data_IF_854377350493
#
_entry.id   IF_854377350493
#
_cell.length_a   1.000
_cell.length_b   1.000
_cell.length_c   1.000
_cell.angle_alpha   90.00
_cell.angle_beta   90.00
_cell.angle_gamma   90.00
#
_symmetry.space_group_name_H-M   'P 1'
#
loop_
_entity.id
_entity.type
_entity.pdbx_description
1 polymer ?
#
# COMPACT_ATOMS: atom_id res chain seq x y z
N UNK A 1 23.70 -5.26 -4.54
CA UNK A 1 22.91 -6.43 -4.78
C UNK A 1 21.70 -5.54 -4.97
N UNK A 2 20.39 -5.15 -5.23
CA UNK A 2 19.25 -4.58 -5.14
C UNK A 2 18.26 -6.08 -4.99
N UNK A 3 18.06 -6.26 -3.56
CA UNK A 3 16.87 -7.20 -2.93
C UNK A 3 15.95 -7.73 -3.91
N UNK A 4 15.61 -8.71 -4.57
CA UNK A 4 14.72 -8.88 -5.46
C UNK A 4 13.51 -9.37 -4.29
N UNK A 5 12.63 -8.13 -3.82
CA UNK A 5 11.79 -8.19 -3.49
C UNK A 5 10.53 -8.81 -3.60
N UNK A 6 10.22 -9.03 -4.76
CA UNK A 6 9.07 -10.32 -5.13
C UNK A 6 9.71 -11.76 -5.22
N UNK A 7 10.35 -11.86 -5.12
CA UNK A 7 10.99 -13.66 -4.49
C UNK A 7 11.05 -13.48 -3.07
N UNK A 8 11.50 -12.71 -2.17
CA UNK A 8 11.52 -12.12 -0.69
C UNK A 8 9.86 -12.47 -0.30
N UNK A 9 8.77 -12.11 -1.20
CA UNK A 9 7.33 -12.44 -0.87
C UNK A 9 6.51 -13.11 -1.49
N UNK A 10 7.06 -13.68 -2.41
CA UNK A 10 6.23 -15.00 -2.81
C UNK A 10 5.39 -15.28 -2.62
N UNK A 11 5.94 -16.49 -1.42
CA UNK A 11 4.78 -17.36 -0.04
C UNK A 11 3.80 -16.72 -0.12
N UNK A 12 3.91 -15.44 0.18
CA UNK A 12 2.67 -14.69 1.31
C UNK A 12 1.66 -14.25 -0.17
N UNK A 13 2.20 -14.08 -1.54
CA UNK A 13 1.24 -13.77 -2.64
C UNK A 13 0.56 -14.85 -2.69
N UNK A 14 1.59 -16.04 -3.00
CA UNK A 14 0.72 -17.04 -3.66
C UNK A 14 -0.43 -17.51 -2.30
N UNK A 15 -0.22 -17.51 -1.50
CA UNK A 15 -1.04 -17.70 0.15
C UNK A 15 -2.81 -16.91 -0.28
N UNK A 16 -1.73 -15.62 -0.21
CA UNK A 16 -3.22 -14.61 -0.41
C UNK A 16 -3.76 -14.93 -2.02
N UNK A 17 -3.64 -15.33 -2.95
CA UNK A 17 -3.94 -15.79 -4.13
C UNK A 17 -4.86 -16.58 -4.14
N UNK A 18 -4.40 -17.82 -2.97
CA UNK A 18 -4.98 -19.34 -2.64
C UNK A 18 -6.34 -18.78 -2.04
N UNK A 19 -6.12 -17.70 -0.71
CA UNK A 19 -7.17 -17.71 0.08
C UNK A 19 -8.56 -16.44 -0.77
N UNK A 20 -8.20 -15.57 -1.54
CA UNK A 20 -9.09 -15.02 -2.33
C UNK A 20 -9.52 -16.15 -3.53
N UNK A 21 -9.34 -17.07 -3.81
CA UNK A 21 -9.79 -18.22 -4.86
C UNK A 21 -10.82 -18.91 -4.00
N UNK A 22 -10.28 -19.55 -2.73
CA UNK A 22 -10.91 -20.19 -2.07
C UNK A 22 -12.05 -19.81 -1.06
N UNK A 23 -11.46 -18.22 -0.19
CA UNK A 23 -12.37 -18.10 0.40
C UNK A 23 -12.50 -18.47 2.09
N UNK A 24 -11.34 -19.23 2.36
CA UNK A 24 -11.43 -19.64 3.36
C UNK A 24 -10.74 -18.70 4.61
N UNK A 25 -11.08 -18.65 5.96
CA UNK A 25 -9.93 -17.90 6.75
C UNK A 25 -8.62 -17.77 6.44
N UNK A 26 -8.03 -16.73 6.10
CA UNK A 26 -6.62 -16.79 6.20
C UNK A 26 -6.44 -15.23 6.77
N UNK A 27 -5.37 -14.77 7.11
CA UNK A 27 -4.71 -13.32 7.07
C UNK A 27 -3.12 -13.27 7.91
N UNK A 28 -2.85 -12.68 6.72
CA UNK A 28 -1.22 -12.32 6.55
C UNK A 28 -0.52 -11.51 7.66
N UNK A 29 -1.35 -10.69 8.68
CA UNK A 29 -1.04 -10.29 9.52
C UNK A 29 -1.70 -10.80 11.02
N UNK A 30 -0.86 -10.87 12.35
CA UNK A 30 -1.55 -10.84 13.08
C UNK A 30 -2.55 -9.42 13.80
N UNK A 31 -3.50 -10.24 14.22
CA UNK A 31 -4.94 -8.89 14.65
C UNK A 31 -4.93 -8.99 16.36
N UNK A 32 -3.84 -9.67 16.69
CA UNK A 32 -3.64 -9.47 18.54
C UNK A 32 -3.21 -8.85 18.83
N UNK A 33 -3.23 -7.54 19.69
CA UNK A 33 -1.66 -6.24 20.44
C UNK A 33 -1.24 -7.02 21.53
N UNK A 34 -1.16 -8.84 21.26
CA UNK A 34 -0.79 -9.11 22.92
C UNK A 34 0.70 -9.17 22.98
N UNK A 35 1.57 -9.11 23.77
CA UNK A 35 2.95 -9.05 23.76
C UNK A 35 3.75 -10.41 23.31
N UNK A 36 2.74 -11.72 24.00
CA UNK A 36 3.09 -12.99 23.39
C UNK A 36 3.41 -12.80 21.91
N UNK A 37 3.04 -11.71 20.47
CA UNK A 37 2.85 -12.10 19.30
C UNK A 37 4.00 -10.86 18.94
N UNK A 38 4.06 -9.54 19.95
CA UNK A 38 5.11 -8.38 19.32
C UNK A 38 5.80 -8.45 20.18
N UNK A 39 6.03 -8.99 21.35
CA UNK A 39 6.77 -8.87 22.20
C UNK A 39 6.33 -7.98 23.46
N UNK A 40 7.42 -7.94 24.24
CA UNK A 40 7.33 -6.98 25.60
C UNK A 40 6.84 -5.73 25.42
N UNK A 41 7.60 -4.60 24.38
CA UNK A 41 8.06 -3.77 24.14
C UNK A 41 7.93 -2.62 23.32
N UNK A 42 6.79 -3.58 22.21
CA UNK A 42 6.36 -3.08 20.99
C UNK A 42 4.92 -2.19 21.01
N UNK A 43 4.43 -2.15 22.21
CA UNK A 43 3.34 -1.10 22.40
C UNK A 43 3.57 -0.07 22.99
N UNK A 44 4.62 -0.38 23.61
CA UNK A 44 5.39 1.00 24.81
C UNK A 44 6.22 1.95 23.39
N UNK A 45 7.28 1.16 22.77
CA UNK A 45 7.98 1.69 21.72
C UNK A 45 7.03 2.51 20.46
N UNK A 46 6.39 1.99 20.35
CA UNK A 46 5.16 2.41 19.27
C UNK A 46 4.41 3.57 19.91
N UNK A 47 3.55 3.72 20.66
CA UNK A 47 3.09 4.64 21.60
C UNK A 47 4.43 6.11 21.53
N UNK A 48 5.54 5.58 22.24
CA UNK A 48 6.92 6.56 22.44
C UNK A 48 7.02 7.35 20.74
N UNK A 49 6.77 6.45 19.47
CA UNK A 49 7.03 7.14 18.46
C UNK A 49 5.94 7.60 17.72
N UNK A 50 4.96 7.22 18.12
CA UNK A 50 3.64 8.30 17.74
C UNK A 50 4.06 9.64 18.63
N UNK A 51 4.08 9.74 20.11
CA UNK A 51 4.15 10.75 20.81
C UNK A 51 5.25 11.79 20.21
N UNK A 52 6.47 11.14 19.70
CA UNK A 52 7.09 12.24 19.21
C UNK A 52 6.90 12.65 18.21
N UNK A 53 5.62 13.09 17.51
CA UNK A 53 5.59 13.41 16.33
C UNK A 53 4.88 14.84 17.06
N UNK A 54 4.20 14.94 18.39
CA UNK A 54 3.65 15.42 18.96
C UNK A 54 3.82 17.14 18.81
N UNK A 55 3.36 18.26 18.38
CA UNK A 55 4.09 19.86 18.67
C UNK A 55 5.12 19.81 17.51
N UNK A 56 5.71 18.76 16.37
CA UNK A 56 6.29 18.71 15.57
C UNK A 56 6.18 18.35 13.96
N UNK A 57 7.47 19.02 13.56
CA UNK A 57 6.94 18.82 11.67
C UNK A 57 6.89 17.28 11.51
N UNK A 58 6.08 16.85 11.00
CA UNK A 58 5.95 14.86 10.02
C UNK A 58 7.29 15.28 9.19
N UNK A 59 7.94 14.17 9.77
CA UNK A 59 9.67 13.81 8.79
C UNK A 59 9.21 13.70 7.59
N UNK A 60 8.78 14.68 6.63
CA UNK A 60 8.83 14.12 4.93
C UNK A 60 9.54 15.55 4.86
N UNK A 61 10.62 15.27 3.59
CA UNK A 61 11.58 16.01 3.07
C UNK A 61 10.36 16.58 1.88
N UNK A 62 9.87 17.87 2.05
CA UNK A 62 9.37 18.12 0.94
C UNK A 62 10.17 19.64 0.48
N UNK A 63 10.51 20.47 -0.16
CA UNK A 63 11.24 21.13 -0.39
C UNK A 63 10.62 22.06 -1.06
N UNK A 64 10.63 23.62 -0.68
CA UNK A 64 9.39 24.84 -0.64
C UNK A 64 8.27 24.20 -0.37
N UNK A 65 7.75 23.31 0.30
CA UNK A 65 6.53 23.15 1.25
C UNK A 65 6.77 24.49 2.76
N UNK A 66 5.15 25.04 2.33
CA UNK A 66 4.62 25.70 3.84
C UNK A 66 4.18 24.50 4.75
N UNK A 67 3.55 24.78 5.62
CA UNK A 67 3.47 24.24 7.12
C UNK A 67 1.73 24.13 7.16
N UNK A 68 1.00 22.86 7.56
CA UNK A 68 -0.22 22.80 7.83
C UNK A 68 -0.42 22.34 9.26
N UNK A 69 -1.25 21.96 9.91
CA UNK A 69 -2.06 21.28 10.94
C UNK A 69 -3.63 21.64 10.64
N UNK A 70 -3.80 20.57 10.64
CA UNK A 70 -5.54 19.99 10.58
C UNK A 70 -5.61 19.33 11.65
N UNK A 71 -5.59 18.56 11.89
CA UNK A 71 -5.94 17.40 13.27
C UNK A 71 -6.39 17.84 14.29
N UNK A 72 -7.24 17.26 15.12
CA UNK A 72 -7.52 17.56 16.40
C UNK A 72 -8.18 16.47 16.54
N UNK A 73 -7.66 15.73 18.03
CA UNK A 73 -7.79 14.75 18.70
C UNK A 73 -9.43 14.60 19.72
N UNK A 74 -10.32 13.23 19.07
CA UNK A 74 -11.19 12.95 19.66
C UNK A 74 -11.06 13.28 21.64
N UNK A 75 -9.69 12.82 21.38
CA UNK A 75 -9.49 12.33 23.26
C UNK A 75 -9.43 13.94 23.95
N UNK A 76 -9.21 15.03 23.22
CA UNK A 76 -8.98 16.44 23.25
C UNK A 76 -7.48 16.39 23.54
N UNK A 77 -6.74 15.42 23.61
CA UNK A 77 -5.24 15.83 23.20
C UNK A 77 -4.89 16.79 22.80
N UNK A 78 -3.44 17.85 22.73
CA UNK A 78 -2.85 18.59 21.61
C UNK A 78 -2.11 17.87 20.47
N UNK A 79 -2.21 17.42 19.62
CA UNK A 79 -1.41 16.85 18.78
C UNK A 79 -0.80 17.78 17.97
N UNK A 80 -0.89 18.97 17.51
CA UNK A 80 -0.13 19.97 16.98
C UNK A 80 0.78 19.64 15.75
N UNK A 81 0.33 18.78 14.77
CA UNK A 81 1.25 17.93 13.90
C UNK A 81 1.36 18.90 12.83
N UNK A 82 2.84 19.20 11.74
CA UNK A 82 2.49 19.90 10.91
C UNK A 82 3.10 19.00 9.98
N UNK A 83 2.40 19.35 8.61
CA UNK A 83 2.71 18.40 7.70
C UNK A 83 3.10 19.72 6.43
N UNK A 84 4.28 18.87 5.69
CA UNK A 84 4.24 20.16 4.25
C UNK A 84 2.93 20.36 3.60
N UNK A 85 2.74 21.24 3.03
CA UNK A 85 1.84 21.34 2.14
C UNK A 85 2.58 22.08 0.65
N UNK A 86 1.98 21.72 -0.17
CA UNK A 86 2.57 22.24 -2.03
C UNK A 86 1.31 22.36 -2.64
N UNK A 87 1.46 23.04 -3.67
CA UNK A 87 0.42 23.37 -4.63
C UNK A 87 0.17 22.26 -5.14
N UNK A 88 -1.35 21.85 -5.54
CA UNK A 88 -2.04 20.53 -6.30
C UNK A 88 -1.05 20.36 -7.28
N UNK A 89 -0.42 21.50 -8.28
CA UNK A 89 -0.03 21.40 -9.99
C UNK A 89 1.59 20.23 -9.43
N UNK A 90 2.28 21.35 -8.23
CA UNK A 90 3.38 20.74 -8.62
C UNK A 90 3.33 19.11 -7.98
N UNK A 91 2.27 18.74 -6.90
CA UNK A 91 2.22 17.77 -6.55
C UNK A 91 2.13 16.56 -7.90
N UNK A 92 0.96 16.84 -8.71
CA UNK A 92 0.76 16.15 -10.22
C UNK A 92 1.85 16.38 -11.08
N UNK A 93 2.62 17.46 -11.34
CA UNK A 93 4.06 17.15 -11.85
C UNK A 93 4.95 16.59 -12.01
N UNK A 94 5.18 16.03 -10.19
CA UNK A 94 6.13 14.97 -9.26
C UNK A 94 5.32 13.63 -9.54
N UNK A 95 4.29 13.44 -9.55
CA UNK A 95 3.41 12.15 -9.87
C UNK A 95 3.89 11.62 -11.27
N UNK A 96 3.41 12.72 -12.46
CA UNK A 96 3.73 12.41 -13.87
C UNK A 96 5.20 12.20 -13.77
N UNK A 97 6.02 12.58 -13.73
CA UNK A 97 7.74 12.46 -13.65
C UNK A 97 7.99 11.13 -13.39
N UNK A 98 7.30 10.79 -11.96
CA UNK A 98 7.49 9.28 -11.37
C UNK A 98 7.02 8.14 -12.29
N UNK A 99 5.65 8.63 -12.82
CA UNK A 99 5.14 7.38 -13.69
C UNK A 99 5.88 6.49 -14.25
N UNK A 100 6.89 6.78 -15.05
CA UNK A 100 7.21 6.22 -16.81
C UNK A 100 8.39 5.07 -16.20
N UNK A 101 9.00 5.11 -15.17
CA UNK A 101 9.85 4.03 -13.92
C UNK A 101 9.00 3.24 -13.45
N UNK A 102 8.36 3.96 -13.04
CA UNK A 102 7.17 2.87 -11.74
C UNK A 102 5.95 1.86 -12.64
N UNK A 103 5.86 2.49 -13.84
CA UNK A 103 5.33 1.72 -14.93
C UNK A 103 6.07 0.77 -15.92
N UNK A 104 7.25 1.31 -16.50
CA UNK A 104 8.23 0.27 -17.04
C UNK A 104 9.31 -1.07 -15.78
N UNK A 105 9.03 -0.84 -14.71
CA UNK A 105 9.14 -1.46 -13.23
C UNK A 105 8.59 -2.99 -13.76
N UNK A 106 6.77 -2.97 -14.83
CA UNK A 106 6.71 -4.39 -14.51
C UNK A 106 5.68 -4.79 -13.38
N UNK A 107 4.61 -5.46 -13.53
CA UNK A 107 3.80 -6.09 -12.49
C UNK A 107 4.44 -6.87 -11.35
N UNK A 108 5.67 -7.44 -11.66
CA UNK A 108 6.07 -8.41 -10.47
C UNK A 108 6.93 -7.55 -9.79
N UNK A 109 7.98 -6.39 -10.36
CA UNK A 109 8.16 -5.58 -9.14
C UNK A 109 7.49 -4.65 -8.46
N UNK A 110 5.77 -4.58 -8.84
CA UNK A 110 5.11 -3.27 -7.98
C UNK A 110 4.81 -4.36 -6.68
N UNK A 111 4.65 -5.40 -7.46
CA UNK A 111 3.70 -6.52 -6.34
C UNK A 111 4.61 -6.73 -4.98
N UNK A 112 6.21 -6.82 -5.71
CA UNK A 112 7.15 -6.67 -4.42
C UNK A 112 7.25 -5.74 -3.91
N UNK A 113 7.34 -4.46 -4.60
CA UNK A 113 7.21 -3.01 -3.15
C UNK A 113 6.33 -3.32 -2.43
N UNK A 114 5.07 -3.23 -3.36
CA UNK A 114 3.68 -3.74 -2.29
C UNK A 114 3.56 -4.39 -1.55
N UNK A 115 4.23 -5.58 -1.45
CA UNK A 115 4.42 -6.26 -0.24
C UNK A 115 5.87 -6.14 0.82
N UNK A 116 6.37 -5.79 0.22
CA UNK A 116 7.54 -4.65 1.24
C UNK A 116 7.20 -3.60 1.92
N UNK A 117 6.35 -2.39 1.65
CA UNK A 117 5.55 -1.88 2.20
C UNK A 117 4.83 -2.27 2.71
N UNK A 118 3.79 -3.22 2.81
CA UNK A 118 3.15 -3.72 4.18
C UNK A 118 3.91 -4.35 5.18
N UNK A 119 4.93 -5.24 4.44
CA UNK A 119 5.36 -5.91 5.78
C UNK A 119 6.20 -4.81 6.56
N UNK A 120 6.57 -3.68 6.13
CA UNK A 120 7.62 -2.69 7.08
C UNK A 120 6.22 -1.87 8.01
N UNK A 121 4.93 -1.81 7.31
CA UNK A 121 4.13 -1.11 7.77
C UNK A 121 3.70 -1.98 9.33
N UNK A 122 3.81 -3.68 9.15
CA UNK A 122 3.58 -4.58 10.11
C UNK A 122 5.10 -4.71 10.73
N UNK A 123 6.18 -4.20 10.94
CA UNK A 123 7.04 -4.06 11.64
C UNK A 123 6.18 -4.17 13.50
N UNK A 124 7.17 -4.27 14.29
CA UNK A 124 6.20 -4.08 15.58
C UNK A 124 6.13 -2.53 15.89
N UNK A 125 7.33 -2.10 16.33
CA UNK A 125 7.03 -0.75 16.43
C UNK A 125 6.21 0.21 15.60
N UNK A 126 6.47 -0.35 14.43
CA UNK A 126 5.29 0.59 13.16
C UNK A 126 3.84 0.32 13.40
N UNK A 127 3.78 -0.73 13.46
CA UNK A 127 1.88 -1.33 13.72
C UNK A 127 1.45 -0.76 14.98
N UNK A 128 2.07 -0.97 16.36
CA UNK A 128 1.42 0.00 17.33
C UNK A 128 1.81 1.59 17.40
N UNK A 129 3.04 2.55 16.73
CA UNK A 129 2.59 3.73 16.43
C UNK A 129 0.92 4.23 15.22
N UNK A 130 1.34 3.52 14.20
CA UNK A 130 -0.06 3.63 13.31
C UNK A 130 -1.49 3.19 14.49
N UNK A 131 -1.09 2.43 15.04
CA UNK A 131 -2.71 1.90 15.85
C UNK A 131 -3.01 3.12 16.74
N UNK A 132 -1.42 3.95 17.22
CA UNK A 132 -2.33 5.45 18.41
C UNK A 132 -2.02 6.35 17.15
N UNK A 133 -1.77 6.35 16.23
CA UNK A 133 -2.12 7.20 15.32
C UNK A 133 -3.66 7.34 14.69
N UNK A 134 -3.95 6.57 14.39
CA UNK A 134 -5.61 5.44 14.44
C UNK A 134 -6.60 6.35 15.76
N UNK A 135 -5.72 5.37 16.66
CA UNK A 135 -6.61 5.77 17.66
C UNK A 135 -6.63 7.80 18.38
N UNK A 136 -5.93 8.19 18.40
CA UNK A 136 -6.17 9.53 18.71
C UNK A 136 -6.53 10.78 17.30
N UNK A 137 -6.95 10.25 16.28
CA UNK A 137 -7.10 10.83 15.18
C UNK A 137 -9.22 10.94 15.05
N UNK A 138 -9.17 9.36 14.84
CA UNK A 138 -10.54 8.42 15.16
C UNK A 138 -11.03 8.25 15.93
N UNK A 139 -10.96 8.22 17.09
CA UNK A 139 -11.31 8.68 18.57
C UNK A 139 -11.84 6.68 18.85
N UNK A 140 -11.28 6.08 17.78
CA UNK A 140 -11.46 5.04 17.86
C UNK A 140 -10.91 4.21 19.01
N UNK A 141 -11.36 3.01 20.02
CA UNK A 141 -10.28 2.64 21.17
C UNK A 141 -9.08 1.82 20.66
N UNK A 142 -8.22 1.70 21.37
CA UNK A 142 -7.19 1.52 21.16
C UNK A 142 -7.01 -0.15 20.24
N UNK A 143 -8.03 -1.09 20.74
CA UNK A 143 -7.89 -2.46 20.29
C UNK A 143 -8.24 -2.52 19.20
N UNK A 144 -9.86 -1.53 18.75
CA UNK A 144 -10.29 -1.47 17.70
C UNK A 144 -9.13 -0.63 16.64
N UNK A 145 -8.40 0.31 17.08
CA UNK A 145 -7.57 1.11 16.45
C UNK A 145 -6.41 0.25 15.85
N UNK A 146 -5.82 -1.05 16.65
CA UNK A 146 -4.83 -1.85 16.36
C UNK A 146 -5.24 -2.53 14.94
N UNK A 147 -6.75 -3.15 15.60
CA UNK A 147 -7.22 -4.21 14.62
C UNK A 147 -7.69 -3.49 13.33
N UNK A 148 -8.36 -2.56 13.34
CA UNK A 148 -9.13 -2.02 12.02
C UNK A 148 -8.00 -1.15 11.58
N UNK A 149 -7.18 -0.31 12.19
CA UNK A 149 -5.83 0.34 11.53
C UNK A 149 -4.84 -0.21 11.01
N UNK A 150 -4.59 -1.46 11.49
CA UNK A 150 -3.28 -2.07 11.06
C UNK A 150 -3.67 -3.39 10.71
N UNK A 151 -3.97 -4.86 11.09
CA UNK A 151 -3.68 -5.84 10.68
C UNK A 151 -4.93 -6.50 9.39
N UNK A 152 -6.08 -5.43 9.88
CA UNK A 152 -7.25 -5.70 8.92
C UNK A 152 -6.96 -5.00 7.88
N UNK A 153 -6.95 -3.79 7.62
CA UNK A 153 -6.03 -3.01 6.67
C UNK A 153 -5.24 -3.26 6.00
N UNK A 154 -3.86 -4.17 6.60
CA UNK A 154 -3.05 -4.67 5.93
C UNK A 154 -3.28 -5.99 5.29
N UNK A 155 -4.61 -6.72 5.67
CA UNK A 155 -4.95 -7.48 5.21
C UNK A 155 -6.06 -7.10 4.02
N UNK A 156 -6.51 -6.13 3.96
CA UNK A 156 -7.19 -5.79 2.87
C UNK A 156 -6.42 -4.95 1.71
N UNK A 157 -5.26 -4.29 2.31
CA UNK A 157 -4.41 -4.11 1.31
C UNK A 157 -3.78 -5.35 0.46
N UNK A 158 -3.34 -6.43 1.19
CA UNK A 158 -2.76 -7.14 0.60
C UNK A 158 -3.72 -8.30 -0.28
N UNK A 159 -4.92 -8.30 -0.20
CA UNK A 159 -6.10 -8.62 -0.83
C UNK A 159 -6.04 -8.11 -2.19
N UNK A 160 -6.19 -6.78 -2.04
CA UNK A 160 -6.13 -6.08 -3.32
C UNK A 160 -4.99 -6.01 -4.23
N UNK A 161 -3.74 -6.58 -3.60
CA UNK A 161 -2.71 -6.68 -4.22
C UNK A 161 -2.86 -8.33 -5.07
N UNK A 162 -3.18 -8.80 -4.33
CA UNK A 162 -3.59 -10.56 -4.88
C UNK A 162 -4.70 -10.11 -6.38
N UNK A 163 -5.67 -9.65 -5.71
CA UNK A 163 -6.40 -9.38 -7.06
C UNK A 163 -6.15 -8.70 -8.40
N UNK A 164 -5.31 -7.86 -8.00
CA UNK A 164 -4.23 -6.94 -9.21
C UNK A 164 -3.48 -7.98 -9.73
N UNK A 165 -2.59 -8.67 -9.20
CA UNK A 165 -1.50 -8.91 -9.27
C UNK A 165 -2.11 -10.68 -10.29
N UNK A 166 -2.99 -11.04 -9.62
CA UNK A 166 -3.69 -12.55 -10.41
C UNK A 166 -4.06 -11.95 -11.76
N UNK A 167 -4.73 -10.75 -11.89
CA UNK A 167 -5.38 -10.47 -13.25
C UNK A 167 -4.04 -9.59 -14.34
N UNK A 168 -3.27 -9.39 -13.53
CA UNK A 168 -2.27 -8.58 -14.63
C UNK A 168 -1.40 -9.90 -14.86
N UNK A 169 -1.00 -11.22 -14.07
CA UNK A 169 -0.65 -12.00 -14.83
C UNK A 169 -1.48 -13.14 -15.36
N UNK A 170 -2.08 -13.03 -15.77
CA UNK A 170 -3.42 -14.09 -16.40
C UNK A 170 -2.76 -14.17 -17.63
N UNK A 171 -2.14 -13.60 -18.42
CA UNK A 171 -1.79 -14.22 -19.73
C UNK A 171 -0.23 -13.72 -19.82
N UNK A 172 0.05 -14.14 -21.34
CA UNK A 172 1.88 -14.44 -21.33
C UNK A 172 1.67 -13.18 -22.26
N UNK A 173 3.10 -12.57 -21.54
CA UNK A 173 3.23 -11.06 -22.11
C UNK A 173 4.24 -11.56 -23.41
N UNK A 174 4.42 -12.52 -24.42
CA UNK A 174 4.28 -12.93 -25.55
C UNK A 174 3.76 -14.08 -25.68
N UNK A 175 2.99 -14.48 -27.16
CA UNK A 175 2.30 -15.13 -27.78
C UNK A 175 2.72 -15.49 -29.29
N UNK A 176 3.35 -16.83 -29.70
CA UNK A 176 3.01 -16.63 -31.22
C UNK A 176 1.67 -17.16 -31.64
N UNK A 177 1.26 -16.66 -32.73
CA UNK A 177 0.30 -16.90 -33.30
C UNK A 177 0.54 -17.33 -34.93
N UNK A 178 -0.33 -18.20 -35.35
CA UNK A 178 -0.43 -19.37 -36.21
C UNK A 178 -1.29 -19.36 -37.17
N UNK A 179 -1.90 -19.14 -37.78
CA UNK A 179 -2.92 -19.09 -38.78
C UNK A 179 -2.42 -19.81 -40.57
N UNK A 180 -3.55 -21.20 -40.42
CA UNK A 180 -3.30 -21.89 -41.26
C UNK A 180 -3.59 -20.77 -42.94
N UNK A 181 -3.01 -21.10 -43.84
CA UNK A 181 -3.18 -20.06 -44.85
C UNK A 181 -3.62 -21.11 -46.33
N UNK A 182 -4.33 -22.29 -45.93
CA UNK A 182 -4.98 -23.18 -46.65
C UNK A 182 -3.63 -23.97 -47.80
N UNK A 183 -3.33 -23.94 -48.75
CA UNK A 183 -1.98 -24.25 -49.27
C UNK A 183 -1.22 -23.63 -49.51
N UNK A 184 -0.54 -22.54 -48.90
CA UNK A 184 -0.07 -21.69 -48.83
C UNK A 184 0.45 -21.51 -47.48
N UNK A 185 1.76 -20.91 -47.43
CA UNK A 185 2.92 -21.46 -45.76
C UNK A 185 1.98 -20.74 -44.27
N UNK A 186 2.16 -20.69 -43.55
CA UNK A 186 1.05 -20.33 -42.17
C UNK A 186 1.25 -18.47 -41.91
N UNK A 187 0.61 -17.99 -41.62
CA UNK A 187 0.60 -16.87 -41.37
C UNK A 187 1.09 -16.85 -39.85
N UNK A 188 2.65 -16.00 -39.78
CA UNK A 188 2.87 -16.04 -38.44
C UNK A 188 2.81 -14.62 -37.57
N UNK A 189 2.64 -14.50 -36.44
CA UNK A 189 3.03 -13.41 -35.73
C UNK A 189 3.51 -13.41 -34.34
N UNK A 190 4.45 -12.92 -33.82
CA UNK A 190 4.55 -12.80 -32.03
C UNK A 190 4.11 -11.26 -32.11
N UNK A 191 3.10 -11.59 -31.22
CA UNK A 191 2.45 -10.80 -29.98
C UNK A 191 2.70 -10.64 -29.12
N UNK A 192 3.03 -9.43 -28.51
CA UNK A 192 3.63 -8.98 -27.26
C UNK A 192 2.48 -7.91 -26.68
N UNK A 193 2.50 -7.90 -25.06
CA UNK A 193 1.18 -7.53 -24.64
C UNK A 193 1.85 -6.83 -23.09
N UNK A 194 1.69 -5.27 -23.13
CA UNK A 194 2.08 -4.70 -22.04
C UNK A 194 0.39 -4.32 -20.77
N UNK A 195 1.00 -4.69 -20.20
CA UNK A 195 0.07 -4.04 -18.71
C UNK A 195 0.38 -2.91 -18.52
N UNK A 196 -0.61 -1.81 -19.02
CA UNK A 196 0.12 -0.40 -18.91
C UNK A 196 -1.05 0.24 -17.88
N UNK A 197 -0.38 1.25 -16.68
CA UNK A 197 -1.18 2.01 -15.68
C UNK A 197 -2.17 2.78 -16.49
N UNK A 198 -3.56 3.36 -15.78
CA UNK A 198 -4.50 4.66 -16.49
C UNK A 198 -3.48 5.62 -16.26
N UNK A 199 -2.68 6.40 -15.17
CA UNK A 199 -2.02 7.34 -14.77
C UNK A 199 -2.20 7.46 -13.58
N UNK A 200 -2.35 9.32 -13.03
CA UNK A 200 -2.16 9.26 -11.66
C UNK A 200 -3.39 9.18 -11.08
N UNK A 201 -2.94 8.58 -9.66
CA UNK A 201 -4.45 7.72 -9.08
C UNK A 201 -4.49 9.04 -7.68
N UNK A 202 -5.50 8.73 -7.30
CA UNK A 202 -6.32 9.99 -6.10
C UNK A 202 -6.83 9.19 -5.38
N UNK A 203 -6.29 8.87 -3.72
CA UNK A 203 -7.10 8.43 -3.03
C UNK A 203 -7.23 9.66 -1.73
N UNK A 204 -9.31 9.42 -1.44
CA UNK A 204 -9.32 10.41 -0.73
C UNK A 204 -9.85 9.40 0.42
N UNK A 205 -9.29 9.94 1.59
CA UNK A 205 -9.63 9.07 2.91
C UNK A 205 -10.73 9.59 3.42
N UNK A 206 -11.34 8.81 4.37
CA UNK A 206 -12.64 8.87 5.23
C UNK A 206 -11.63 9.46 6.57
N UNK A 207 -12.42 10.10 7.38
CA UNK A 207 -11.79 10.07 8.66
C UNK A 207 -12.19 9.20 10.06
N UNK A 208 -12.71 8.00 9.50
CA UNK A 208 -13.26 7.18 10.64
C UNK A 208 -12.68 5.85 10.10
N UNK A 209 -12.15 5.60 9.62
CA UNK A 209 -11.11 4.35 9.28
C UNK A 209 -10.48 4.35 8.49
N UNK A 210 -9.11 5.74 8.54
CA UNK A 210 -8.53 6.27 7.54
C UNK A 210 -7.40 5.06 6.66
N UNK A 211 -6.85 4.22 6.94
CA UNK A 211 -6.25 2.92 6.42
C UNK A 211 -7.24 2.10 5.96
N UNK A 212 -8.62 1.13 6.92
CA UNK A 212 -8.84 0.66 5.90
C UNK A 212 -9.75 1.02 4.98
N UNK A 213 -10.55 1.63 5.09
CA UNK A 213 -10.90 2.04 3.66
C UNK A 213 -10.16 2.59 2.50
N UNK A 214 -8.82 3.25 2.81
CA UNK A 214 -8.11 3.95 1.69
C UNK A 214 -7.10 2.84 0.82
N UNK A 215 -6.51 1.65 1.70
CA UNK A 215 -5.48 1.25 2.36
C UNK A 215 -6.19 -0.05 0.32
N UNK A 216 -6.93 -0.35 0.02
CA UNK A 216 -7.42 -1.36 -1.04
C UNK A 216 -8.09 -0.38 -1.94
N UNK A 217 -7.66 0.69 -2.22
CA UNK A 217 -7.93 2.14 -3.31
C UNK A 217 -5.96 1.98 -3.42
N UNK A 218 -5.91 2.51 -2.47
CA UNK A 218 -3.88 2.94 -2.16
C UNK A 218 -3.20 2.05 -3.17
N UNK A 219 -3.39 0.57 -2.76
CA UNK A 219 -2.54 -0.81 -2.94
C UNK A 219 -3.14 -1.07 -4.01
N UNK A 220 -4.12 -1.15 -4.81
CA UNK A 220 -4.69 -1.54 -5.96
C UNK A 220 -4.18 -0.48 -6.92
N UNK A 221 -4.36 0.81 -7.03
CA UNK A 221 -3.75 1.95 -7.79
C UNK A 221 -1.89 1.68 -8.04
N UNK A 222 -1.02 1.65 -6.92
CA UNK A 222 0.08 1.57 -6.82
C UNK A 222 0.81 0.11 -7.57
N UNK A 223 -0.21 -1.25 -7.47
CA UNK A 223 0.41 -2.31 -7.78
C UNK A 223 0.17 -2.50 -9.40
N UNK A 224 -0.74 -1.90 -9.86
CA UNK A 224 -1.58 -1.69 -11.11
C UNK A 224 -0.37 -0.63 -11.66
N UNK A 225 0.07 -0.11 -11.31
CA UNK A 225 1.28 1.24 -11.94
C UNK A 225 1.03 2.47 -11.80
N UNK A 226 0.16 2.88 -11.29
CA UNK A 226 -0.22 4.09 -10.84
C UNK A 226 0.68 4.85 -9.65
N UNK A 227 1.37 6.30 -9.67
CA UNK A 227 1.21 7.25 -8.61
C UNK A 227 0.07 7.43 -7.68
N UNK A 228 0.61 7.47 -6.60
CA UNK A 228 -0.94 7.87 -6.08
C UNK A 228 -0.92 9.00 -5.26
N UNK A 229 -1.65 10.19 -5.12
CA UNK A 229 -1.90 10.98 -4.11
C UNK A 229 -2.80 10.24 -3.07
N UNK A 230 -2.73 10.94 -2.17
CA UNK A 230 -3.35 9.95 -1.02
C UNK A 230 -3.96 12.23 -0.31
N UNK A 231 -5.29 11.94 -0.48
CA UNK A 231 -5.51 13.21 0.62
C UNK A 231 -6.35 12.83 1.62
N UNK A 232 -5.67 12.39 3.02
CA UNK A 232 -6.38 11.92 4.20
C UNK A 232 -7.46 13.02 4.53
#
# INVERSE_FOLDING_TARGET
>A
MTSDLFAKHSEKLDSARTAIQERHYWSGYPESPSPKVWGETAATEGKAAFQAYATSDFPLDTPGADRITTERSPFGIDLGIRYPHLDVDTLITSAENALPAWRDAGPRTRAGVCLEILDRLAQPQCTFELANAVQFTTGQAFVMAFQAGTAHAFDRALEAVAYAYTEMSRHPETAAWEKPAGKGDPLRMTKTFHVVPRGVALVIACNTFPTWNSFPGLFASLVTGNPVFVKP
#
